data_IF_408993939238
#
_entry.id   IF_408993939238
#
_cell.length_a   1.000
_cell.length_b   1.000
_cell.length_c   1.000
_cell.angle_alpha   90.00
_cell.angle_beta   90.00
_cell.angle_gamma   90.00
#
_symmetry.space_group_name_H-M   'P 1'
#
loop_
_entity.id
_entity.type
_entity.pdbx_description
1 polymer ?
#
# COMPACT_ATOMS: atom_id res chain seq x y z
N UNK A 1 -7.67 -11.49 7.72
CA UNK A 1 -6.95 -10.94 6.26
C UNK A 1 -7.63 -9.42 6.16
N UNK A 2 -7.50 -9.06 5.04
CA UNK A 2 -7.83 -7.58 5.21
C UNK A 2 -9.04 -8.33 3.73
N UNK A 3 -10.01 -8.20 3.47
CA UNK A 3 -10.46 -8.44 2.49
C UNK A 3 -11.56 -7.30 1.33
N UNK A 4 -10.89 -7.29 0.24
CA UNK A 4 -11.69 -6.59 -0.60
C UNK A 4 -13.23 -6.58 -0.84
N UNK A 5 -13.59 -5.35 -0.98
CA UNK A 5 -13.56 -4.06 -0.93
C UNK A 5 -13.22 -3.54 0.43
N UNK A 6 -12.23 -2.78 0.77
CA UNK A 6 -12.00 -2.30 1.98
C UNK A 6 -11.65 -0.52 1.62
N UNK A 7 -12.15 0.52 2.33
CA UNK A 7 -12.08 2.15 1.88
C UNK A 7 -10.90 2.64 2.55
N UNK A 8 -9.98 1.92 2.98
CA UNK A 8 -8.68 2.56 3.24
C UNK A 8 -7.71 3.23 2.53
N UNK A 9 -7.14 4.32 2.85
CA UNK A 9 -6.48 5.54 1.59
C UNK A 9 -5.30 5.54 2.08
N UNK A 10 -4.56 4.76 3.11
CA UNK A 10 -3.28 4.03 3.40
C UNK A 10 -3.36 2.65 4.19
N UNK A 11 -2.11 2.33 4.62
CA UNK A 11 -1.24 1.05 5.30
C UNK A 11 -0.55 1.51 5.88
N UNK A 12 0.22 1.87 7.17
CA UNK A 12 1.19 2.00 7.54
C UNK A 12 1.99 0.11 8.20
N UNK A 13 2.84 -0.23 7.62
CA UNK A 13 2.89 -1.81 7.71
C UNK A 13 4.53 -1.86 8.83
N UNK A 14 4.31 -2.30 9.83
CA UNK A 14 5.30 -2.92 10.72
C UNK A 14 6.43 -3.76 9.92
N UNK A 15 7.68 -3.33 9.65
CA UNK A 15 8.28 -4.44 9.03
C UNK A 15 8.99 -5.69 10.34
N UNK A 16 9.00 -5.28 10.99
CA UNK A 16 9.16 -6.46 12.43
C UNK A 16 8.08 -6.94 13.62
N UNK A 17 7.42 -8.06 12.38
CA UNK A 17 5.89 -8.03 13.14
C UNK A 17 6.33 -10.14 13.80
N UNK A 18 5.92 -10.06 14.76
CA UNK A 18 5.70 -12.11 15.22
C UNK A 18 5.32 -12.40 14.17
N UNK A 19 5.38 -13.57 13.76
CA UNK A 19 5.04 -15.31 13.02
C UNK A 19 5.08 -14.62 11.50
N UNK A 20 5.13 -13.42 11.35
CA UNK A 20 4.49 -13.12 9.39
C UNK A 20 5.53 -11.31 9.93
N UNK A 21 6.49 -11.34 8.49
CA UNK A 21 7.06 -9.94 8.92
C UNK A 21 5.88 -9.05 7.73
N UNK A 22 6.20 -7.94 7.72
CA UNK A 22 6.11 -6.59 6.90
C UNK A 22 5.77 -6.92 5.52
N UNK A 23 7.18 -7.78 5.11
CA UNK A 23 7.45 -7.98 3.83
C UNK A 23 6.77 -9.06 3.25
N UNK A 24 6.17 -10.43 4.02
CA UNK A 24 5.52 -11.64 3.64
C UNK A 24 3.97 -10.61 3.58
N UNK A 25 3.74 -9.87 4.45
CA UNK A 25 2.51 -9.55 4.77
C UNK A 25 2.20 -8.26 3.59
N UNK A 26 2.95 -7.44 2.86
CA UNK A 26 3.12 -6.71 1.89
C UNK A 26 2.96 -7.88 0.63
N UNK A 27 3.43 -8.93 0.61
CA UNK A 27 3.93 -9.43 -1.05
C UNK A 27 2.10 -10.12 -0.99
N UNK A 28 1.11 -10.45 -0.20
CA UNK A 28 0.17 -11.02 -0.07
C UNK A 28 -0.80 -9.84 -0.32
N UNK A 29 -0.94 -8.75 0.05
CA UNK A 29 -1.81 -7.95 -0.07
C UNK A 29 -1.96 -7.63 -1.60
N UNK A 30 -0.31 -7.40 -2.50
CA UNK A 30 -0.09 -7.14 -3.36
C UNK A 30 -0.82 -8.00 -4.86
N UNK A 31 -0.22 -9.76 -3.91
CA UNK A 31 -1.22 -10.58 -4.49
C UNK A 31 -2.83 -10.26 -4.61
N UNK A 32 -3.53 -10.11 -3.92
CA UNK A 32 -4.68 -10.26 -3.60
C UNK A 32 -5.22 -9.32 -4.50
N UNK A 33 -4.59 -7.49 -4.57
CA UNK A 33 -5.24 -6.60 -5.33
C UNK A 33 -4.61 -7.07 -6.78
N UNK A 34 -3.80 -7.35 -7.32
CA UNK A 34 -3.48 -8.00 -8.79
C UNK A 34 -4.84 -8.90 -9.17
N UNK A 35 -4.79 -10.07 -7.98
CA UNK A 35 -6.28 -11.09 -8.38
C UNK A 35 -7.44 -9.95 -8.91
N UNK A 36 -7.34 -9.41 -8.20
CA UNK A 36 -8.76 -8.48 -8.31
C UNK A 36 -8.79 -7.79 -9.16
N UNK A 37 -7.65 -6.82 -9.54
CA UNK A 37 -7.67 -6.04 -10.96
C UNK A 37 -7.68 -6.90 -11.89
N UNK A 38 -7.24 -8.29 -11.94
CA UNK A 38 -7.13 -9.26 -13.38
C UNK A 38 -8.75 -9.37 -13.44
N UNK A 39 -9.34 -9.86 -12.39
CA UNK A 39 -11.03 -9.84 -12.27
C UNK A 39 -11.87 -9.03 -13.07
N UNK A 40 -11.60 -7.86 -12.91
CA UNK A 40 -11.65 -6.39 -13.29
C UNK A 40 -11.42 -6.29 -14.83
N UNK A 41 -10.64 -6.58 -15.50
CA UNK A 41 -9.86 -5.81 -16.35
C UNK A 41 -10.43 -7.22 -17.36
N UNK A 42 -10.31 -8.41 -16.28
CA UNK A 42 -11.49 -8.89 -17.22
C UNK A 42 -12.72 -9.60 -17.55
N UNK A 43 -13.34 -8.46 -16.90
CA UNK A 43 -14.73 -8.28 -16.89
C UNK A 43 -15.89 -9.08 -16.06
N UNK A 44 -14.77 -10.19 -15.49
CA UNK A 44 -15.37 -11.54 -14.92
C UNK A 44 -16.06 -10.59 -13.24
N UNK A 45 -15.61 -9.48 -12.80
CA UNK A 45 -16.38 -8.83 -12.22
C UNK A 45 -16.79 -7.27 -12.34
N UNK A 46 -17.77 -6.49 -11.85
CA UNK A 46 -17.86 -4.95 -12.49
C UNK A 46 -17.07 -4.08 -11.33
N UNK A 47 -16.55 -3.10 -11.78
CA UNK A 47 -15.70 -2.66 -10.84
C UNK A 47 -16.82 -1.77 -10.03
N UNK A 48 -17.88 -1.33 -10.66
CA UNK A 48 -18.79 -1.32 -9.75
C UNK A 48 -19.04 -1.61 -8.30
N UNK A 49 -18.69 -3.25 -8.12
CA UNK A 49 -19.07 -3.97 -7.40
C UNK A 49 -18.06 -3.27 -5.97
N UNK A 50 -16.99 -3.19 -6.20
CA UNK A 50 -15.68 -2.35 -5.09
C UNK A 50 -15.52 -0.66 -6.19
N UNK A 51 -16.77 0.11 -5.88
CA UNK A 51 -16.89 1.01 -5.50
C UNK A 51 -16.32 2.19 -6.25
N UNK A 52 -15.85 1.88 -7.79
CA UNK A 52 -15.62 2.61 -8.76
C UNK A 52 -14.27 2.29 -9.02
N UNK A 53 -13.30 1.90 -8.39
CA UNK A 53 -12.00 1.55 -8.32
C UNK A 53 -12.00 0.82 -9.40
N UNK A 54 -11.58 1.62 -10.93
CA UNK A 54 -10.52 0.54 -11.59
C UNK A 54 -9.41 0.19 -11.80
N UNK A 55 -9.16 0.38 -10.62
CA UNK A 55 -7.70 -0.55 -10.02
C UNK A 55 -7.36 -0.36 -8.74
N UNK A 56 -6.87 -0.92 -7.99
CA UNK A 56 -6.45 -1.16 -6.33
C UNK A 56 -5.77 -1.64 -6.33
N UNK A 57 -4.75 -0.41 -5.48
CA UNK A 57 -3.40 0.04 -4.71
C UNK A 57 -3.33 0.85 -3.61
N UNK A 58 -3.61 -0.18 -2.71
CA UNK A 58 -3.60 0.46 -1.24
C UNK A 58 -2.09 1.36 -1.04
N UNK A 59 -1.67 2.39 -0.61
CA UNK A 59 -0.38 2.95 -0.30
C UNK A 59 0.32 2.11 1.19
N UNK A 60 1.33 1.42 1.08
CA UNK A 60 1.84 0.75 2.13
C UNK A 60 3.35 1.41 2.33
N UNK A 61 3.19 2.02 3.54
CA UNK A 61 3.87 2.62 4.07
C UNK A 61 4.50 2.01 5.35
N UNK A 62 6.10 1.29 4.31
CA UNK A 62 6.71 0.74 5.98
C UNK A 62 6.94 1.48 6.82
N UNK A 63 6.81 0.87 7.92
CA UNK A 63 7.50 1.68 9.20
C UNK A 63 8.29 0.67 9.98
N UNK A 64 9.90 1.29 10.55
CA UNK A 64 11.29 0.27 10.63
C UNK A 64 12.13 1.17 12.15
N UNK A 65 11.86 0.25 13.19
CA UNK A 65 13.30 0.75 13.73
C UNK A 65 14.68 0.63 13.25
N UNK A 66 15.09 -0.21 12.37
CA UNK A 66 16.19 -0.40 11.45
C UNK A 66 16.39 -0.24 10.12
N UNK A 67 17.07 0.59 9.48
CA UNK A 67 17.00 1.11 8.44
C UNK A 67 17.81 -0.04 7.53
N UNK A 68 18.83 -0.58 8.28
CA UNK A 68 19.61 -1.63 7.47
C UNK A 68 18.95 -2.77 6.94
N UNK A 69 18.21 -3.66 8.05
CA UNK A 69 17.15 -4.36 7.79
C UNK A 69 16.08 -4.25 6.77
N UNK A 70 15.49 -3.08 6.89
CA UNK A 70 14.58 -1.80 6.18
C UNK A 70 15.45 -0.96 5.08
N UNK A 71 16.14 -2.16 4.10
CA UNK A 71 16.64 -1.63 2.71
C UNK A 71 15.86 -1.08 1.94
N UNK A 72 15.53 0.43 1.32
CA UNK A 72 14.78 1.07 0.26
C UNK A 72 14.59 0.35 -0.42
N UNK A 73 15.37 -0.80 -1.38
CA UNK A 73 15.72 -2.08 -2.69
C UNK A 73 14.31 -2.95 -1.63
N UNK A 74 14.21 -3.77 -0.57
CA UNK A 74 13.52 -4.93 0.09
C UNK A 74 12.05 -4.08 0.06
N UNK A 75 12.14 -3.20 0.65
CA UNK A 75 10.41 -2.22 0.78
C UNK A 75 10.01 -2.51 -1.01
N UNK A 76 10.56 -1.55 -2.00
CA UNK A 76 10.28 -1.45 -3.12
C UNK A 76 10.55 -2.55 -3.53
N UNK A 77 10.95 -3.72 -3.75
CA UNK A 77 10.74 -5.24 -4.55
C UNK A 77 9.61 -5.84 -3.96
N UNK A 78 8.97 -6.06 -2.51
CA UNK A 78 7.98 -6.31 -2.30
C UNK A 78 6.87 -5.33 -2.61
N UNK A 79 6.82 -3.83 -2.92
CA UNK A 79 5.40 -3.83 -3.52
C UNK A 79 5.21 -2.72 -2.25
N UNK A 80 6.08 -2.12 -1.35
CA UNK A 80 5.74 -0.98 -0.58
C UNK A 80 6.43 0.06 -1.09
N UNK A 81 5.29 1.62 -0.83
CA UNK A 81 5.17 2.34 -1.44
C UNK A 81 6.11 3.25 -0.77
N UNK A 82 6.50 3.44 0.19
CA UNK A 82 7.46 4.40 0.75
C UNK A 82 8.21 3.63 1.92
N UNK A 83 8.70 4.08 2.61
CA UNK A 83 9.23 3.93 4.41
C UNK A 83 9.49 5.36 5.10
N UNK A 84 8.91 5.07 6.65
CA UNK A 84 9.35 6.20 7.79
C UNK A 84 10.12 5.55 8.71
N UNK A 85 11.31 5.32 9.24
CA UNK A 85 12.24 5.06 10.13
C UNK A 85 11.65 5.57 11.94
N UNK A 86 11.38 4.66 12.46
CA UNK A 86 10.96 4.64 14.08
C UNK A 86 12.21 5.23 14.72
N UNK A 87 12.20 6.08 16.15
CA UNK A 87 10.67 6.92 16.32
C UNK A 87 10.85 7.80 15.00
N UNK A 88 9.80 8.46 14.76
CA UNK A 88 9.12 9.54 13.42
C UNK A 88 9.04 10.43 14.09
N UNK A 89 9.29 11.94 13.47
CA UNK A 89 8.66 12.86 13.87
C UNK A 89 7.14 13.08 13.05
N UNK A 90 6.62 13.92 13.19
CA UNK A 90 5.27 14.27 13.09
C UNK A 90 5.32 14.50 11.05
N UNK A 91 6.15 15.43 10.81
CA UNK A 91 6.63 15.73 10.06
C UNK A 91 7.00 14.72 8.92
N UNK A 92 8.32 14.56 9.37
CA UNK A 92 8.17 13.24 8.19
C UNK A 92 7.04 12.02 7.91
N UNK A 93 6.00 11.48 9.02
CA UNK A 93 4.72 10.71 8.68
C UNK A 93 4.14 11.77 7.64
N UNK A 94 3.78 12.88 7.98
CA UNK A 94 3.07 14.05 7.20
C UNK A 94 3.42 13.64 5.88
N UNK A 95 4.87 14.14 5.46
CA UNK A 95 5.60 14.08 3.72
C UNK A 95 5.11 13.07 3.72
N UNK A 96 5.63 11.76 3.83
CA UNK A 96 5.41 10.74 3.45
C UNK A 96 4.27 9.98 3.30
N UNK A 97 2.95 10.00 3.39
CA UNK A 97 1.69 10.02 3.58
C UNK A 97 1.18 11.72 2.87
N UNK A 98 1.30 12.50 2.65
CA UNK A 98 0.81 13.68 1.75
C UNK A 98 1.30 13.15 -0.48
N UNK A 99 2.37 12.57 0.04
CA UNK A 99 3.28 11.74 -1.09
C UNK A 99 2.27 10.79 -1.88
N UNK A 100 2.13 10.20 -1.10
CA UNK A 100 0.91 9.10 -2.00
C UNK A 100 -0.70 9.42 -1.66
N UNK A 101 -0.71 10.12 -0.94
CA UNK A 101 -2.46 10.95 -1.23
C UNK A 101 -3.23 11.49 -2.17
N UNK A 102 -1.54 12.41 -2.44
CA UNK A 102 -1.58 13.45 -3.61
C UNK A 102 -1.52 13.74 -4.88
N UNK A 103 -1.08 11.91 -5.04
CA UNK A 103 -1.80 11.42 -6.14
C UNK A 103 -2.56 10.90 -6.96
N UNK A 104 -4.09 10.93 -6.05
CA UNK A 104 -5.23 10.63 -6.66
C UNK A 104 -6.15 12.09 -6.93
N UNK A 105 -4.96 12.84 -6.41
CA UNK A 105 -5.75 13.88 -6.95
C UNK A 105 -5.61 15.11 -8.52
N UNK A 106 -5.11 14.27 -9.33
CA UNK A 106 -5.40 14.33 -10.59
C UNK A 106 -5.95 13.77 -11.34
N UNK A 107 -7.43 14.21 -11.92
CA UNK A 107 -7.66 15.55 -12.23
C UNK A 107 -9.27 15.71 -12.70
N UNK A 108 -9.79 16.76 -12.13
CA UNK A 108 -11.42 16.90 -12.24
C UNK A 108 -11.84 17.72 -13.85
N UNK A 109 -10.55 18.12 -14.70
CA UNK A 109 -10.57 18.67 -15.72
C UNK A 109 -9.24 18.42 -16.77
N UNK A 110 -9.97 17.38 -17.78
CA UNK A 110 -9.36 17.00 -18.74
C UNK A 110 -10.26 15.93 -19.71
#
# INVERSE_FOLDING_TARGET
>A
MLQPPHTFDACFMDIQMPEMDGFEATKLIRAAENEINDMIQTGEVSAESYGNKAHWHVPILAMTADVIQATFEGCMQCGMDGYVSKPFEEQQLYSAVAHFLETDATDPSS
#
